data_IF_050521069048
#
_entry.id   IF_050521069048
#
_cell.length_a   1.000
_cell.length_b   1.000
_cell.length_c   1.000
_cell.angle_alpha   90.00
_cell.angle_beta   90.00
_cell.angle_gamma   90.00
#
_symmetry.space_group_name_H-M   'P 1'
#
loop_
_entity.id
_entity.type
_entity.pdbx_description
1 polymer ?
#
# COMPACT_ATOMS: atom_id res chain seq x y z
N UNK A 1 1.40 -79.66 -59.21
CA UNK A 1 1.32 -80.02 -57.84
C UNK A 1 -0.16 -79.89 -57.19
N UNK A 2 -1.09 -80.76 -57.78
CA UNK A 2 -1.22 -82.04 -56.69
C UNK A 2 -2.20 -81.04 -55.79
N UNK A 3 -3.64 -81.62 -55.76
CA UNK A 3 -4.95 -82.10 -54.58
C UNK A 3 -5.14 -81.11 -54.00
N UNK A 4 -6.46 -80.73 -53.21
CA UNK A 4 -7.56 -82.23 -53.49
C UNK A 4 -8.91 -81.44 -53.23
N UNK A 5 -9.77 -82.03 -53.79
CA UNK A 5 -11.31 -81.87 -53.60
C UNK A 5 -11.94 -82.27 -52.44
N UNK A 6 -12.48 -81.88 -51.49
CA UNK A 6 -13.01 -82.39 -49.92
C UNK A 6 -14.54 -81.84 -50.39
N UNK A 7 -16.05 -82.67 -50.54
CA UNK A 7 -17.16 -82.89 -50.12
C UNK A 7 -17.70 -82.32 -48.29
N UNK A 8 -18.22 -81.42 -48.45
CA UNK A 8 -18.84 -81.61 -47.12
C UNK A 8 -20.33 -80.80 -47.70
N UNK A 9 -21.12 -81.56 -47.08
CA UNK A 9 -22.77 -81.41 -47.74
C UNK A 9 -23.36 -80.17 -47.04
N UNK A 10 -24.29 -79.60 -47.30
CA UNK A 10 -25.53 -78.77 -47.46
C UNK A 10 -26.36 -79.37 -46.25
N UNK A 11 -25.99 -79.12 -45.38
CA UNK A 11 -26.96 -79.18 -44.12
C UNK A 11 -27.98 -77.75 -43.56
N UNK A 12 -28.94 -77.73 -44.37
CA UNK A 12 -29.71 -76.72 -44.03
C UNK A 12 -30.08 -76.76 -42.81
N UNK A 13 -29.94 -75.38 -41.96
CA UNK A 13 -30.77 -75.54 -40.63
C UNK A 13 -31.92 -74.91 -40.93
N UNK A 14 -33.22 -75.88 -40.72
CA UNK A 14 -34.27 -75.90 -40.74
C UNK A 14 -34.72 -75.41 -39.31
N UNK A 15 -35.55 -73.72 -39.44
CA UNK A 15 -36.31 -73.56 -38.76
C UNK A 15 -36.56 -73.26 -37.54
N UNK A 16 -36.16 -71.80 -36.47
CA UNK A 16 -36.41 -71.35 -35.36
C UNK A 16 -37.64 -69.69 -36.12
N UNK A 17 -38.52 -69.70 -36.41
CA UNK A 17 -39.12 -68.86 -36.16
C UNK A 17 -39.11 -68.11 -34.17
N UNK A 18 -38.81 -66.74 -34.29
CA UNK A 18 -38.70 -66.79 -32.80
C UNK A 18 -37.63 -65.33 -32.55
N UNK A 19 -37.40 -64.96 -33.44
CA UNK A 19 -36.23 -63.59 -33.78
C UNK A 19 -36.64 -62.33 -33.67
N UNK A 20 -38.01 -62.07 -34.85
CA UNK A 20 -38.49 -60.80 -34.47
C UNK A 20 -38.34 -60.17 -33.06
N UNK A 21 -39.09 -60.48 -31.80
CA UNK A 21 -39.02 -60.14 -30.66
C UNK A 21 -37.99 -59.17 -30.00
N UNK A 22 -36.72 -60.14 -30.22
CA UNK A 22 -35.48 -59.61 -29.28
C UNK A 22 -34.78 -58.19 -30.04
N UNK A 23 -34.96 -58.03 -32.23
CA UNK A 23 -34.16 -57.41 -32.37
C UNK A 23 -35.13 -56.07 -32.11
N UNK A 24 -36.80 -56.08 -32.05
CA UNK A 24 -37.39 -54.71 -32.06
C UNK A 24 -37.19 -54.20 -30.54
N UNK A 25 -37.02 -54.95 -29.46
CA UNK A 25 -36.17 -54.58 -27.74
C UNK A 25 -35.36 -53.81 -28.30
N UNK A 26 -34.12 -54.54 -28.27
CA UNK A 26 -32.82 -53.58 -29.01
C UNK A 26 -33.58 -52.39 -29.61
N UNK A 27 -34.35 -52.45 -30.78
CA UNK A 27 -34.33 -51.04 -31.74
C UNK A 27 -34.61 -50.28 -30.65
N UNK A 28 -36.01 -50.30 -29.65
CA UNK A 28 -36.51 -49.79 -28.66
C UNK A 28 -35.69 -49.05 -27.56
N UNK A 29 -34.94 -50.14 -27.22
CA UNK A 29 -34.15 -49.90 -25.99
C UNK A 29 -33.25 -48.71 -26.77
N UNK A 30 -32.48 -49.09 -27.90
CA UNK A 30 -31.33 -47.99 -28.59
C UNK A 30 -32.25 -46.82 -28.89
N UNK A 31 -33.56 -46.50 -29.02
CA UNK A 31 -33.72 -45.40 -29.90
C UNK A 31 -34.53 -44.37 -27.88
N UNK A 32 -34.89 -45.40 -26.80
CA UNK A 32 -34.90 -44.44 -25.89
C UNK A 32 -33.56 -44.26 -25.24
N UNK A 33 -32.22 -45.30 -25.32
CA UNK A 33 -31.15 -44.85 -24.57
C UNK A 33 -30.99 -42.95 -26.19
N UNK A 34 -31.11 -43.37 -27.00
CA UNK A 34 -30.73 -41.79 -28.12
C UNK A 34 -31.58 -40.48 -27.35
N UNK A 35 -32.82 -40.96 -26.80
CA UNK A 35 -33.27 -39.93 -26.00
C UNK A 35 -32.96 -39.46 -25.35
N UNK A 36 -32.22 -40.50 -23.94
CA UNK A 36 -31.77 -39.68 -22.64
C UNK A 36 -30.37 -39.09 -23.35
N UNK A 37 -29.86 -39.75 -24.16
CA UNK A 37 -28.27 -39.03 -24.64
C UNK A 37 -28.89 -37.61 -25.06
N UNK A 38 -29.59 -37.30 -25.77
CA UNK A 38 -30.00 -36.03 -26.03
C UNK A 38 -30.24 -35.29 -24.86
N UNK A 39 -31.74 -35.51 -24.21
CA UNK A 39 -32.20 -34.77 -22.65
C UNK A 39 -30.93 -34.41 -21.96
N UNK A 40 -29.73 -35.75 -21.86
CA UNK A 40 -28.60 -34.65 -20.95
C UNK A 40 -27.89 -34.11 -21.84
N UNK A 41 -27.47 -34.09 -22.56
CA UNK A 41 -26.71 -33.08 -23.67
C UNK A 41 -27.37 -31.77 -23.48
N UNK A 42 -28.91 -31.78 -23.44
CA UNK A 42 -29.47 -30.30 -23.19
C UNK A 42 -29.54 -29.95 -22.09
N UNK A 43 -29.10 -30.82 -20.94
CA UNK A 43 -29.29 -30.25 -19.71
C UNK A 43 -27.88 -29.96 -19.14
N UNK A 44 -26.88 -30.34 -19.73
CA UNK A 44 -25.50 -30.29 -19.52
C UNK A 44 -25.19 -28.57 -20.26
N UNK A 45 -24.99 -28.58 -21.14
CA UNK A 45 -25.44 -27.36 -22.05
C UNK A 45 -26.10 -25.83 -21.31
N UNK A 46 -27.95 -26.44 -20.58
CA UNK A 46 -28.19 -25.41 -19.87
C UNK A 46 -27.51 -24.93 -18.58
N UNK A 47 -26.77 -26.24 -18.09
CA UNK A 47 -25.90 -25.90 -16.83
C UNK A 47 -24.64 -24.53 -17.11
N UNK A 48 -24.30 -25.29 -18.33
CA UNK A 48 -22.98 -24.66 -18.11
C UNK A 48 -23.24 -23.02 -18.60
N UNK A 49 -24.50 -23.09 -19.49
CA UNK A 49 -24.86 -21.79 -19.77
C UNK A 49 -25.28 -20.67 -18.65
N UNK A 50 -25.83 -21.29 -17.35
CA UNK A 50 -25.85 -20.54 -15.96
C UNK A 50 -25.00 -20.65 -15.41
N UNK A 51 -23.77 -21.17 -15.74
CA UNK A 51 -22.42 -21.09 -14.61
C UNK A 51 -21.37 -20.06 -15.24
N UNK A 52 -21.84 -19.51 -17.10
CA UNK A 52 -21.48 -18.63 -17.51
C UNK A 52 -22.56 -17.38 -17.37
N UNK A 53 -23.40 -17.18 -17.11
CA UNK A 53 -24.68 -15.66 -16.39
C UNK A 53 -23.95 -15.41 -14.90
N UNK A 54 -23.92 -16.33 -13.81
CA UNK A 54 -23.53 -16.71 -12.96
C UNK A 54 -22.08 -15.74 -12.71
N UNK A 55 -21.12 -15.97 -13.37
CA UNK A 55 -19.44 -15.73 -13.66
C UNK A 55 -19.72 -14.08 -14.01
N UNK A 56 -20.73 -13.89 -15.15
CA UNK A 56 -20.63 -12.77 -15.61
C UNK A 56 -20.76 -11.32 -14.71
N UNK A 57 -22.16 -11.64 -14.01
CA UNK A 57 -22.84 -11.14 -12.62
C UNK A 57 -21.73 -10.97 -11.88
N UNK A 58 -21.31 -11.91 -11.39
CA UNK A 58 -20.56 -11.29 -10.17
C UNK A 58 -18.85 -11.17 -10.90
N UNK A 59 -18.46 -10.92 -12.20
CA UNK A 59 -17.65 -10.18 -12.57
C UNK A 59 -17.90 -8.78 -12.83
N UNK A 60 -19.07 -8.16 -13.12
CA UNK A 60 -19.69 -6.98 -13.13
C UNK A 60 -19.81 -6.16 -11.73
N UNK A 61 -20.60 -7.08 -10.78
CA UNK A 61 -20.23 -6.83 -9.55
C UNK A 61 -18.63 -6.22 -8.35
N UNK A 62 -18.11 -7.17 -9.38
CA UNK A 62 -16.26 -6.85 -8.54
C UNK A 62 -16.23 -5.82 -9.19
N UNK A 63 -16.29 -5.49 -10.44
CA UNK A 63 -15.96 -3.94 -11.60
C UNK A 63 -16.23 -2.83 -10.93
N UNK A 64 -18.06 -2.96 -10.28
CA UNK A 64 -18.88 -1.75 -9.86
C UNK A 64 -17.90 -1.63 -8.37
N UNK A 65 -17.53 -2.76 -7.73
CA UNK A 65 -17.27 -2.65 -5.94
C UNK A 65 -15.76 -2.22 -6.20
N UNK A 66 -14.64 -1.96 -7.33
CA UNK A 66 -13.35 -2.00 -7.39
C UNK A 66 -13.82 -0.01 -7.97
N UNK A 67 -14.84 -0.09 -9.18
CA UNK A 67 -15.16 1.24 -9.23
C UNK A 67 -15.34 2.27 -7.65
N UNK A 68 -15.96 1.51 -7.25
CA UNK A 68 -16.58 2.35 -5.99
C UNK A 68 -15.27 2.57 -5.28
N UNK A 69 -14.87 1.77 -4.79
CA UNK A 69 -12.94 1.96 -3.72
C UNK A 69 -12.32 2.93 -4.42
N UNK A 70 -12.30 3.15 -5.80
CA UNK A 70 -11.67 4.25 -6.84
C UNK A 70 -12.09 5.16 -6.21
N UNK A 71 -13.63 5.78 -6.45
CA UNK A 71 -14.25 7.12 -6.28
C UNK A 71 -13.74 7.32 -4.34
N UNK A 72 -13.77 6.82 -4.00
CA UNK A 72 -13.66 6.38 -2.43
C UNK A 72 -12.56 7.05 -2.12
N UNK A 73 -11.43 6.56 -2.44
CA UNK A 73 -10.32 7.10 -2.48
C UNK A 73 -9.75 8.22 -2.90
N UNK A 74 -10.78 8.75 -3.62
CA UNK A 74 -10.09 9.45 -4.85
C UNK A 74 -10.76 10.75 -3.77
N UNK A 75 -11.73 10.73 -3.11
CA UNK A 75 -12.31 11.60 -2.79
C UNK A 75 -11.90 11.67 -1.63
N UNK A 76 -11.20 10.67 -0.66
CA UNK A 76 -10.13 11.04 0.05
C UNK A 76 -9.29 11.38 0.01
N UNK A 77 -8.67 11.91 -0.82
CA UNK A 77 -7.28 12.50 -1.12
C UNK A 77 -7.57 13.55 -1.52
N UNK A 78 -8.62 13.89 -1.55
CA UNK A 78 -9.14 15.55 -2.16
C UNK A 78 -9.49 16.43 -0.59
N UNK A 79 -9.63 15.54 0.65
CA UNK A 79 -9.96 15.91 1.76
C UNK A 79 -8.32 15.78 2.49
N UNK A 80 -7.29 15.75 2.13
CA UNK A 80 -6.35 15.77 2.91
C UNK A 80 -5.39 17.22 2.50
N UNK A 81 -5.17 18.15 3.72
CA UNK A 81 -4.77 19.40 3.38
C UNK A 81 -2.88 19.14 3.88
N UNK A 82 -2.46 19.40 2.96
CA UNK A 82 -1.02 19.95 2.85
C UNK A 82 -0.48 20.89 4.04
N UNK A 83 -0.04 21.17 5.13
CA UNK A 83 0.55 22.33 5.52
C UNK A 83 1.77 21.95 6.29
N UNK A 84 2.08 23.02 7.17
CA UNK A 84 3.50 23.46 7.28
C UNK A 84 3.20 23.62 8.84
N UNK A 85 4.03 22.89 10.04
CA UNK A 85 4.12 23.65 11.44
C UNK A 85 4.51 25.25 11.23
N UNK A 86 4.66 25.98 12.67
CA UNK A 86 5.53 27.50 12.39
C UNK A 86 6.47 27.18 11.67
N UNK A 87 7.54 27.78 11.54
CA UNK A 87 8.48 27.88 11.04
C UNK A 87 9.50 28.55 12.21
N UNK A 88 10.63 27.80 13.14
CA UNK A 88 11.34 28.07 14.29
C UNK A 88 12.59 27.88 13.78
N UNK A 89 13.12 29.35 14.65
CA UNK A 89 14.70 29.78 14.16
C UNK A 89 14.58 30.87 13.86
N UNK A 90 16.32 31.05 13.80
CA UNK A 90 16.72 32.35 12.95
C UNK A 90 16.83 32.42 11.43
N UNK A 91 16.97 33.41 10.78
CA UNK A 91 16.51 34.01 9.39
C UNK A 91 17.88 33.49 8.23
N UNK A 92 18.94 33.17 9.09
CA UNK A 92 20.20 32.82 8.53
C UNK A 92 19.88 31.50 7.53
N UNK A 93 21.24 30.81 6.55
CA UNK A 93 21.44 29.81 5.66
C UNK A 93 20.62 30.08 4.53
N UNK A 94 20.60 29.08 3.60
CA UNK A 94 20.22 28.52 2.33
C UNK A 94 18.71 27.64 2.56
N UNK A 95 17.83 28.23 1.91
CA UNK A 95 16.04 27.34 2.06
C UNK A 95 16.83 25.71 1.60
N UNK A 96 15.80 24.96 2.51
CA UNK A 96 15.49 23.78 2.05
C UNK A 96 14.13 23.02 2.28
N UNK A 97 13.68 22.53 1.30
CA UNK A 97 12.62 21.80 1.42
C UNK A 97 12.91 19.98 0.82
N UNK A 98 13.04 19.57 2.08
CA UNK A 98 12.88 17.84 2.04
C UNK A 98 11.67 17.40 2.17
N UNK A 99 11.07 16.98 1.16
CA UNK A 99 9.95 16.07 0.82
C UNK A 99 9.94 14.84 -0.18
N UNK A 100 9.16 14.09 -0.41
CA UNK A 100 9.73 13.33 -1.45
C UNK A 100 9.33 13.81 -2.79
N UNK A 101 10.71 13.70 -3.98
CA UNK A 101 10.76 13.76 -5.15
C UNK A 101 9.52 13.25 -5.72
N UNK A 102 8.74 12.43 -5.18
CA UNK A 102 7.71 11.99 -6.19
C UNK A 102 6.34 12.81 -5.91
N UNK A 103 5.42 13.16 -6.54
CA UNK A 103 4.36 13.46 -6.61
C UNK A 103 2.81 12.61 -6.28
N UNK A 104 3.23 11.26 -5.44
CA UNK A 104 2.89 10.59 -4.72
C UNK A 104 1.77 10.69 -3.03
N UNK A 105 0.77 10.45 -3.30
CA UNK A 105 0.01 10.98 -2.34
C UNK A 105 0.32 10.32 -1.14
N UNK A 106 1.17 9.36 -1.07
CA UNK A 106 1.37 8.21 0.46
C UNK A 106 2.74 8.14 0.65
N UNK A 107 3.63 9.54 -0.09
CA UNK A 107 5.50 9.18 0.78
C UNK A 107 5.33 9.85 1.97
N UNK A 108 5.46 8.79 3.56
CA UNK A 108 5.83 9.71 4.58
C UNK A 108 7.50 9.66 4.86
N UNK A 109 7.66 9.74 5.85
CA UNK A 109 8.74 10.11 6.30
C UNK A 109 9.09 8.39 7.40
N UNK A 110 9.66 7.65 6.59
CA UNK A 110 9.80 6.23 7.37
C UNK A 110 10.80 6.31 8.55
N UNK A 111 11.95 7.56 8.80
CA UNK A 111 12.76 7.26 9.64
C UNK A 111 13.11 9.16 9.36
N UNK A 112 13.61 9.69 10.90
CA UNK A 112 14.48 10.54 10.64
C UNK A 112 15.55 10.48 12.11
N UNK A 113 16.43 11.47 11.31
CA UNK A 113 17.80 11.03 12.01
C UNK A 113 18.54 12.38 12.48
N UNK A 114 19.08 12.84 13.95
CA UNK A 114 18.96 14.33 14.02
C UNK A 114 20.76 14.11 13.89
N UNK A 115 21.46 15.02 14.16
CA UNK A 115 22.76 15.52 14.85
C UNK A 115 22.92 16.98 15.47
N UNK A 116 23.26 16.86 16.80
CA UNK A 116 23.47 18.31 17.16
C UNK A 116 24.74 17.91 18.16
N UNK A 117 25.42 19.61 18.11
CA UNK A 117 26.49 20.02 18.80
C UNK A 117 26.49 19.67 20.71
N UNK A 118 27.19 18.74 21.23
CA UNK A 118 27.10 19.09 22.55
C UNK A 118 28.02 20.05 23.13
N UNK A 119 28.65 20.78 22.72
CA UNK A 119 29.74 21.49 23.66
C UNK A 119 29.28 22.88 23.23
N UNK A 120 28.23 24.00 24.39
CA UNK A 120 28.46 24.96 24.44
C UNK A 120 27.37 25.70 23.40
N UNK A 121 27.00 25.63 22.15
CA UNK A 121 26.21 25.32 21.68
C UNK A 121 25.27 24.92 21.19
N UNK A 122 24.10 25.55 21.58
CA UNK A 122 22.45 24.20 21.52
C UNK A 122 22.30 24.81 19.98
N UNK A 123 22.80 24.04 19.09
CA UNK A 123 22.50 23.89 17.80
C UNK A 123 22.37 22.47 17.29
N UNK A 124 21.09 22.49 16.32
CA UNK A 124 20.95 21.13 15.44
C UNK A 124 22.38 21.29 14.23
N UNK A 125 22.84 20.43 13.26
CA UNK A 125 23.38 20.79 12.96
C UNK A 125 23.61 20.09 11.66
N UNK A 126 22.92 19.02 11.47
CA UNK A 126 22.25 18.11 10.62
C UNK A 126 21.08 17.50 10.85
N UNK A 127 20.27 17.31 9.71
CA UNK A 127 18.64 16.04 9.51
C UNK A 127 18.72 15.49 8.61
N UNK A 128 18.90 14.11 8.49
CA UNK A 128 18.28 13.23 7.34
C UNK A 128 17.13 12.87 7.57
N UNK A 129 16.53 13.08 6.73
CA UNK A 129 14.90 12.17 6.53
C UNK A 129 15.09 11.26 5.53
N UNK A 130 14.95 10.20 5.91
CA UNK A 130 14.00 8.68 4.87
C UNK A 130 12.75 8.42 4.58
N UNK A 131 12.56 8.58 3.32
CA UNK A 131 11.28 8.16 3.07
C UNK A 131 11.09 7.09 2.55
N UNK A 132 9.92 5.92 2.45
CA UNK A 132 9.07 5.19 2.80
C UNK A 132 9.79 4.27 1.12
N UNK A 133 9.94 4.81 -0.02
CA UNK A 133 10.92 4.56 -1.20
C UNK A 133 11.99 4.34 -0.96
N UNK A 134 12.91 4.59 0.25
CA UNK A 134 14.25 4.25 0.33
C UNK A 134 14.83 5.82 -0.05
N UNK A 135 14.56 6.70 -0.34
CA UNK A 135 15.30 7.72 -0.80
C UNK A 135 15.28 8.61 0.82
N UNK A 136 16.76 8.86 0.67
CA UNK A 136 17.24 9.82 1.57
C UNK A 136 17.72 11.23 1.35
N UNK A 137 17.28 12.43 2.05
CA UNK A 137 17.90 13.56 1.80
C UNK A 137 18.35 14.26 2.93
N UNK A 138 19.05 15.24 2.82
CA UNK A 138 19.69 15.62 4.44
C UNK A 138 19.94 17.49 4.02
N UNK A 139 19.53 18.27 5.52
CA UNK A 139 20.18 19.00 5.46
C UNK A 139 20.84 19.52 6.39
N UNK A 140 21.70 20.89 6.32
CA UNK A 140 22.67 21.12 7.18
C UNK A 140 24.08 20.06 6.64
N UNK A 141 25.15 20.08 8.03
CA UNK A 141 26.23 19.51 7.89
C UNK A 141 26.67 18.49 8.96
N UNK A 142 26.35 16.99 8.76
CA UNK A 142 27.07 16.17 9.35
C UNK A 142 28.73 16.60 10.01
N UNK A 143 28.92 16.54 11.41
CA UNK A 143 30.30 16.51 11.95
C UNK A 143 30.35 15.19 12.36
N UNK A 144 32.09 15.07 11.76
CA UNK A 144 32.38 13.07 11.77
C UNK A 144 32.94 13.61 13.33
N UNK A 145 32.33 14.26 14.53
CA UNK A 145 32.81 14.61 16.04
C UNK A 145 31.20 14.62 16.55
N UNK A 146 29.88 14.44 15.85
CA UNK A 146 28.95 14.82 16.67
C UNK A 146 28.94 13.70 17.25
N UNK A 147 28.87 13.81 18.96
CA UNK A 147 28.65 12.77 19.80
C UNK A 147 27.09 12.68 19.88
N UNK A 148 26.28 13.08 19.67
CA UNK A 148 24.80 13.18 20.11
C UNK A 148 24.07 13.17 18.63
N UNK A 149 24.05 11.84 18.59
CA UNK A 149 22.96 11.13 17.48
C UNK A 149 21.62 10.55 17.82
N UNK A 150 20.60 11.70 17.29
CA UNK A 150 19.16 10.80 18.05
C UNK A 150 18.74 10.83 16.33
N UNK A 151 17.88 9.28 17.08
CA UNK A 151 16.91 8.89 15.57
C UNK A 151 15.63 8.27 15.75
N UNK A 152 14.83 8.48 15.49
CA UNK A 152 13.57 7.95 15.20
C UNK A 152 12.75 7.21 14.10
N UNK A 153 12.21 6.07 13.76
CA UNK A 153 11.40 5.56 13.26
C UNK A 153 10.30 5.07 12.85
N UNK A 154 9.38 5.23 12.66
CA UNK A 154 7.98 5.45 12.22
C UNK A 154 7.77 4.29 11.76
N UNK A 155 6.42 3.51 12.77
CA UNK A 155 5.92 2.32 12.25
C UNK A 155 4.59 2.66 11.46
N UNK A 156 4.50 1.61 10.44
CA UNK A 156 3.01 1.68 9.36
C UNK A 156 1.97 2.42 9.94
N UNK A 157 1.66 3.15 9.56
CA UNK A 157 0.69 4.09 9.96
C UNK A 157 0.60 5.10 11.57
N UNK A 158 1.92 5.09 11.41
CA UNK A 158 1.84 6.02 12.79
C UNK A 158 1.86 7.43 12.14
N UNK A 159 1.19 8.16 13.08
CA UNK A 159 0.73 9.30 13.26
C UNK A 159 1.70 10.74 14.05
N UNK A 160 1.35 11.97 13.66
CA UNK A 160 1.54 12.87 14.42
C UNK A 160 0.67 13.61 15.07
N UNK A 161 1.08 13.40 16.96
CA UNK A 161 -0.14 14.53 17.57
C UNK A 161 0.23 15.66 17.76
N UNK A 162 1.25 15.56 18.22
CA UNK A 162 1.96 17.02 18.46
C UNK A 162 3.63 17.12 18.00
N UNK A 163 4.05 17.99 17.90
CA UNK A 163 5.28 18.84 17.44
C UNK A 163 5.77 19.98 18.19
N UNK A 164 6.99 19.84 19.01
CA UNK A 164 7.40 21.07 19.49
C UNK A 164 9.02 21.42 18.76
N UNK A 165 9.02 22.48 18.34
CA UNK A 165 10.09 23.29 17.96
C UNK A 165 10.86 24.47 18.68
N UNK A 166 12.30 23.98 19.21
CA UNK A 166 12.92 25.02 20.09
C UNK A 166 14.05 25.83 19.08
N UNK A 167 13.37 27.19 19.23
CA UNK A 167 15.24 27.94 19.04
C UNK A 167 15.56 27.99 20.17
N UNK A 168 17.35 28.51 19.73
CA UNK A 168 18.23 29.06 20.69
C UNK A 168 17.80 30.24 21.47
N UNK A 169 18.30 30.26 22.54
CA UNK A 169 18.34 31.70 23.32
C UNK A 169 18.28 32.80 22.89
N UNK A 170 18.73 32.91 21.15
CA UNK A 170 19.17 34.08 20.59
C UNK A 170 18.11 33.98 19.05
N UNK A 171 17.12 32.78 19.13
CA UNK A 171 16.34 32.92 17.96
C UNK A 171 17.19 33.41 16.89
N UNK A 172 17.82 32.79 16.70
CA UNK A 172 19.64 33.01 15.78
C UNK A 172 19.41 31.26 15.20
N UNK A 173 19.03 29.97 15.54
CA UNK A 173 19.50 28.70 15.26
C UNK A 173 18.34 27.60 15.56
N UNK A 174 17.80 26.35 14.95
CA UNK A 174 17.20 25.53 15.70
C UNK A 174 18.17 24.99 16.70
N UNK A 175 17.52 24.49 17.89
CA UNK A 175 18.51 24.40 18.53
C UNK A 175 17.76 22.63 19.70
N UNK A 176 16.36 22.46 19.07
CA UNK A 176 15.90 20.89 19.29
C UNK A 176 14.45 21.03 18.59
N UNK A 177 13.96 19.64 18.48
CA UNK A 177 12.68 19.26 18.19
C UNK A 177 12.12 18.44 19.37
N UNK A 178 11.35 17.99 19.21
CA UNK A 178 10.44 16.40 19.99
C UNK A 178 9.23 16.64 19.32
N UNK A 179 8.17 15.55 19.42
CA UNK A 179 7.29 15.10 18.91
C UNK A 179 6.67 14.09 20.12
N UNK A 180 5.48 13.74 19.50
CA UNK A 180 4.57 12.55 20.52
C UNK A 180 3.50 11.97 19.09
N UNK A 181 3.64 10.94 18.98
CA UNK A 181 2.89 9.92 18.21
C UNK A 181 1.36 9.47 18.44
N UNK A 182 0.29 9.11 17.65
CA UNK A 182 -0.59 8.14 18.33
C UNK A 182 0.09 7.29 18.58
N UNK A 183 0.80 6.79 18.72
CA UNK A 183 1.27 5.43 19.52
C UNK A 183 1.80 5.82 20.80
N UNK A 184 1.83 6.96 21.16
CA UNK A 184 2.12 7.29 22.45
C UNK A 184 3.57 7.23 22.62
N UNK A 185 4.63 6.64 21.72
CA UNK A 185 6.16 7.29 21.18
C UNK A 185 6.18 8.60 21.25
N UNK A 186 7.36 9.25 22.76
CA UNK A 186 7.64 10.30 22.21
C UNK A 186 9.28 10.25 21.93
N UNK A 187 9.58 11.74 20.91
CA UNK A 187 10.81 11.53 20.53
C UNK A 187 11.71 12.74 20.40
N UNK A 188 12.83 13.26 21.09
CA UNK A 188 13.23 14.25 21.35
C UNK A 188 14.62 14.25 20.94
N UNK A 189 15.10 15.65 19.99
CA UNK A 189 16.47 15.63 19.20
C UNK A 189 17.01 17.23 19.52
N UNK A 190 18.02 17.16 20.03
CA UNK A 190 18.66 18.77 20.41
C UNK A 190 19.72 18.26 21.91
N UNK A 191 20.77 18.79 21.94
CA UNK A 191 21.28 18.94 23.09
C UNK A 191 20.36 19.13 24.16
N UNK A 192 20.64 18.14 24.97
CA UNK A 192 19.53 17.65 26.17
C UNK A 192 19.70 18.91 27.39
N UNK A 193 20.68 20.00 27.53
CA UNK A 193 20.60 21.01 28.28
C UNK A 193 19.55 22.65 27.47
N UNK A 194 18.71 22.53 26.77
CA UNK A 194 17.79 23.74 26.03
C UNK A 194 16.91 23.96 27.15
N UNK A 195 18.06 25.05 27.91
CA UNK A 195 17.37 25.59 29.66
C UNK A 195 16.67 27.01 29.20
N UNK A 196 16.77 27.79 27.84
CA UNK A 196 16.55 29.03 27.93
C UNK A 196 16.16 29.11 26.29
N UNK A 197 15.28 28.46 25.62
CA UNK A 197 15.50 28.51 24.45
C UNK A 197 13.66 28.75 23.99
N UNK A 198 13.48 29.54 22.97
CA UNK A 198 11.98 30.06 22.71
C UNK A 198 11.26 28.24 22.05
N UNK A 199 10.42 27.53 22.78
CA UNK A 199 9.63 26.70 22.17
C UNK A 199 8.26 26.76 21.87
N UNK A 200 7.95 26.63 20.92
CA UNK A 200 6.68 26.34 20.05
C UNK A 200 6.50 25.10 20.02
N UNK A 201 5.41 24.73 20.47
CA UNK A 201 4.41 23.49 20.54
C UNK A 201 3.55 23.74 19.71
N UNK A 202 2.80 22.68 18.80
CA UNK A 202 1.75 22.65 17.54
C UNK A 202 1.41 21.59 18.25
N UNK A 203 -0.15 22.04 19.14
CA UNK A 203 -1.00 20.86 18.95
C UNK A 203 -1.81 20.75 17.26
N UNK A 204 -1.99 18.90 16.95
CA UNK A 204 -2.77 18.78 15.62
C UNK A 204 -4.06 18.52 16.29
N UNK A 205 -4.80 19.19 15.97
CA UNK A 205 -6.31 19.04 16.26
C UNK A 205 -6.77 17.60 15.57
N UNK A 206 -6.17 17.15 14.74
CA UNK A 206 -6.31 16.18 14.19
C UNK A 206 -4.79 14.74 13.55
N UNK A 207 -4.53 14.00 13.96
CA UNK A 207 -3.33 13.11 13.84
C UNK A 207 -3.04 13.33 12.07
N UNK A 208 -2.10 13.62 12.32
CA UNK A 208 -1.15 13.90 10.93
C UNK A 208 -0.21 13.18 10.60
N UNK A 209 -0.11 12.77 8.90
CA UNK A 209 1.12 12.32 8.51
C UNK A 209 2.20 13.14 8.03
N UNK A 210 3.32 12.82 8.73
CA UNK A 210 4.79 13.47 8.48
C UNK A 210 5.23 13.21 6.99
N UNK A 211 5.10 14.10 6.55
CA UNK A 211 5.90 14.32 5.02
C UNK A 211 7.04 14.76 4.93
N UNK A 212 7.36 15.00 5.17
CA UNK A 212 8.92 15.94 5.52
C UNK A 212 9.18 16.96 6.21
N UNK A 213 10.27 18.31 5.91
CA UNK A 213 10.91 19.01 6.40
C UNK A 213 11.37 20.17 5.78
N UNK A 214 10.74 21.23 6.03
CA UNK A 214 11.46 22.73 5.38
C UNK A 214 12.34 23.49 6.40
N UNK A 215 13.01 24.39 5.63
CA UNK A 215 13.51 25.41 6.45
C UNK A 215 14.85 26.56 5.94
N UNK A 216 15.33 26.62 6.41
CA UNK A 216 16.86 27.14 6.14
C UNK A 216 18.08 26.72 7.09
N UNK A 217 19.10 26.24 6.41
CA UNK A 217 20.42 25.95 7.10
C UNK A 217 21.49 26.11 6.06
N UNK A 218 22.95 25.40 6.82
CA UNK A 218 23.76 25.96 5.84
C UNK A 218 24.53 24.96 6.51
N UNK A 219 25.69 24.95 7.71
CA UNK A 219 26.78 24.60 8.62
C UNK A 219 26.20 23.92 9.85
N UNK A 220 24.85 24.55 9.99
CA UNK A 220 23.65 24.31 11.28
C UNK A 220 22.55 24.36 10.50
N UNK A 221 21.33 23.79 11.25
CA UNK A 221 20.15 24.38 10.98
C UNK A 221 19.31 25.75 11.32
N UNK A 222 19.60 26.39 11.18
CA UNK A 222 18.92 27.94 10.97
C UNK A 222 17.50 27.86 11.69
N UNK A 223 16.64 27.53 11.13
CA UNK A 223 15.47 27.19 11.06
C UNK A 223 14.29 26.11 10.73
N UNK A 224 13.43 25.83 11.25
CA UNK A 224 12.56 24.32 10.83
C UNK A 224 11.14 24.65 10.92
N UNK A 225 10.50 23.80 10.06
CA UNK A 225 9.24 23.30 10.11
C UNK A 225 8.94 22.09 9.49
N UNK A 226 8.39 21.31 9.95
CA UNK A 226 7.62 20.14 9.63
C UNK A 226 6.16 20.61 8.49
N UNK A 227 6.40 19.62 7.91
CA UNK A 227 5.46 19.76 6.82
C UNK A 227 4.88 18.26 6.76
N UNK A 228 3.68 18.77 7.30
CA UNK A 228 2.34 17.43 7.31
C UNK A 228 1.19 17.28 6.50
N UNK A 229 0.42 15.99 6.79
CA UNK A 229 -0.94 16.28 5.91
C UNK A 229 -1.89 15.96 6.90
N UNK A 230 -2.66 16.37 6.62
CA UNK A 230 -3.70 16.32 7.92
C UNK A 230 -4.97 16.15 7.26
N UNK A 231 -6.12 14.97 7.97
CA UNK A 231 -6.76 14.93 7.28
C UNK A 231 -7.84 16.31 7.78
N UNK A 232 -8.81 16.89 6.83
CA UNK A 232 -9.55 18.04 6.68
C UNK A 232 -10.49 17.36 7.08
N UNK A 233 -11.56 18.12 7.95
CA UNK A 233 -12.73 18.18 7.84
C UNK A 233 -13.02 19.34 6.86
N UNK A 234 -14.08 18.79 5.85
CA UNK A 234 -14.87 19.43 5.13
C UNK A 234 -15.46 20.97 5.46
#
# INVERSE_FOLDING_TARGET
MTQQTDDFELVAPTNEEGSGGATDRLHSELAAARKRISELESLTQQSAEDSQRELAESKLSLEQAIASIAKLTASESQRMCKCNSPLIGGPGGSPFQLTSISNRPSQRVERITCWSQPSGKDEIRAIEVEFEDGHTALAGRRIADATVQESFSFMDDELLLQSTLIADAKDTRLAGFSFITSLGRAFHAGPGTVTSGHAVTWLQDCPAILLGISGSGGAAIDRLAFIIQVCGRP
#
